data_IF_026710685961
#
_entry.id   IF_026710685961
#
_cell.length_a   1.000
_cell.length_b   1.000
_cell.length_c   1.000
_cell.angle_alpha   90.00
_cell.angle_beta   90.00
_cell.angle_gamma   90.00
#
_symmetry.space_group_name_H-M   'P 1'
#
loop_
_entity.id
_entity.type
_entity.pdbx_description
1 polymer ?
#
# COMPACT_ATOMS: atom_id res chain seq x y z
N UNK A 1 24.87 -11.17 -15.17
CA UNK A 1 23.79 -12.21 -14.59
C UNK A 1 23.24 -11.76 -13.06
N UNK A 2 23.78 -10.55 -12.44
CA UNK A 2 23.35 -10.56 -10.98
C UNK A 2 22.17 -9.28 -11.60
N UNK A 3 22.23 -8.45 -12.45
CA UNK A 3 21.31 -7.21 -12.47
C UNK A 3 19.89 -8.01 -13.12
N UNK A 4 20.33 -8.96 -14.09
CA UNK A 4 18.79 -9.82 -14.08
C UNK A 4 17.93 -10.26 -13.18
N UNK A 5 18.93 -11.05 -12.41
CA UNK A 5 18.16 -11.26 -10.54
C UNK A 5 17.57 -10.35 -10.04
N UNK A 6 18.34 -9.47 -9.77
CA UNK A 6 17.83 -8.31 -9.14
C UNK A 6 17.01 -7.42 -9.63
N UNK A 7 16.44 -7.42 -11.17
CA UNK A 7 15.32 -6.53 -11.61
C UNK A 7 14.21 -7.74 -11.16
N UNK A 8 14.39 -9.15 -11.14
CA UNK A 8 12.96 -10.12 -11.11
C UNK A 8 13.11 -9.81 -9.55
N UNK A 9 14.08 -9.85 -8.51
CA UNK A 9 13.96 -9.16 -7.39
C UNK A 9 12.51 -8.70 -7.01
N UNK A 10 13.16 -7.33 -7.89
CA UNK A 10 12.35 -5.72 -7.97
C UNK A 10 10.77 -5.70 -8.34
N UNK A 11 10.58 -6.72 -9.75
CA UNK A 11 9.43 -6.95 -10.34
C UNK A 11 8.43 -8.16 -9.35
N UNK A 12 9.00 -8.82 -8.60
CA UNK A 12 8.29 -9.64 -7.66
C UNK A 12 7.82 -9.15 -6.63
N UNK A 13 8.81 -8.33 -6.16
CA UNK A 13 8.63 -7.17 -4.95
C UNK A 13 7.18 -6.28 -5.33
N UNK A 14 7.15 -5.87 -6.44
CA UNK A 14 6.20 -4.79 -6.97
C UNK A 14 5.01 -6.00 -6.87
N UNK A 15 5.07 -6.80 -7.58
CA UNK A 15 4.05 -7.63 -7.88
C UNK A 15 2.81 -8.31 -6.39
N UNK A 16 3.76 -8.92 -5.13
CA UNK A 16 3.46 -8.90 -4.29
C UNK A 16 2.65 -7.45 -3.35
N UNK A 17 3.37 -6.03 -3.77
CA UNK A 17 2.83 -5.26 -3.50
C UNK A 17 1.60 -4.80 -3.72
N UNK A 18 1.61 -5.48 -4.90
CA UNK A 18 0.11 -4.93 -5.78
C UNK A 18 -0.69 -5.87 -5.32
N UNK A 19 -1.15 -6.75 -5.22
CA UNK A 19 -1.61 -8.03 -5.02
C UNK A 19 -2.23 -8.01 -3.84
N UNK A 20 -1.04 -7.72 -2.64
CA UNK A 20 -1.62 -7.66 -1.13
C UNK A 20 -2.41 -6.13 -0.73
N UNK A 21 -2.48 -5.59 -1.76
CA UNK A 21 -3.53 -3.73 -1.89
C UNK A 21 -4.58 -4.38 -2.33
N UNK A 22 -4.92 -5.34 -3.66
CA UNK A 22 -5.73 -5.79 -4.16
C UNK A 22 -6.31 -6.90 -2.91
N UNK A 23 -5.75 -7.80 -2.56
CA UNK A 23 -6.68 -8.73 -1.45
C UNK A 23 -7.41 -8.19 -0.31
N UNK A 24 -5.81 -7.04 0.13
CA UNK A 24 -6.39 -5.73 1.17
C UNK A 24 -7.97 -5.54 1.06
N UNK A 25 -8.20 -5.01 -0.40
CA UNK A 25 -9.45 -4.00 -0.45
C UNK A 25 -10.64 -5.26 -0.29
N UNK A 26 -9.97 -6.45 -0.77
CA UNK A 26 -11.04 -7.31 -1.33
C UNK A 26 -11.57 -7.90 0.19
N UNK A 27 -10.66 -8.42 1.04
CA UNK A 27 -10.40 -9.06 2.21
C UNK A 27 -11.75 -8.24 3.40
N UNK A 28 -11.28 -7.03 3.46
CA UNK A 28 -11.68 -5.60 4.08
C UNK A 28 -13.12 -5.99 3.80
N UNK A 29 -13.68 -6.98 2.97
CA UNK A 29 -15.41 -7.00 2.51
C UNK A 29 -15.99 -5.50 2.91
N UNK A 30 -15.52 -4.57 2.03
CA UNK A 30 -15.71 -3.23 1.71
C UNK A 30 -17.40 -3.98 1.15
N UNK A 31 -18.49 -2.87 0.92
CA UNK A 31 -19.05 -2.50 0.26
C UNK A 31 -18.91 -0.93 -0.20
N UNK A 32 -17.62 -0.42 -0.93
CA UNK A 32 -17.39 1.03 -1.36
C UNK A 32 -17.77 1.68 -0.34
N UNK A 33 -16.77 1.83 0.94
CA UNK A 33 -16.33 2.60 1.92
C UNK A 33 -16.52 2.35 3.44
N UNK A 34 -16.57 1.01 3.77
CA UNK A 34 -16.79 1.28 5.65
C UNK A 34 -15.38 0.04 5.58
N UNK A 35 -13.81 0.72 6.19
CA UNK A 35 -13.42 -0.27 6.86
C UNK A 35 -13.37 -0.37 8.38
N UNK A 36 -13.20 -1.65 9.14
CA UNK A 36 -12.81 -1.66 10.76
C UNK A 36 -11.41 -0.58 10.47
N UNK A 37 -11.87 0.40 11.24
CA UNK A 37 -10.60 0.98 11.44
C UNK A 37 -10.50 2.16 10.92
N UNK A 38 -11.33 2.73 9.80
CA UNK A 38 -11.59 3.75 9.42
C UNK A 38 -12.78 4.29 10.11
N UNK A 39 -12.43 5.43 10.64
CA UNK A 39 -12.93 6.27 11.40
C UNK A 39 -13.84 7.05 10.61
N UNK A 40 -14.88 6.46 10.62
CA UNK A 40 -16.67 7.14 9.98
C UNK A 40 -17.33 7.59 10.91
N UNK A 41 -17.29 8.91 11.26
CA UNK A 41 -18.13 9.54 12.27
C UNK A 41 -19.47 10.01 11.31
N UNK A 42 -20.84 9.36 11.28
CA UNK A 42 -22.07 9.25 10.90
C UNK A 42 -22.52 10.28 11.81
N UNK A 43 -22.72 11.71 11.49
CA UNK A 43 -24.04 12.33 12.31
C UNK A 43 -25.23 13.13 11.22
N UNK A 44 -26.28 12.86 11.85
CA UNK A 44 -27.27 13.48 10.77
C UNK A 44 -27.45 14.12 9.75
N UNK A 45 -26.21 14.50 9.04
CA UNK A 45 -25.98 15.04 8.20
C UNK A 45 -24.91 15.34 7.31
N UNK A 46 -23.67 14.65 8.13
CA UNK A 46 -22.55 14.60 7.83
C UNK A 46 -22.16 12.91 7.78
N UNK A 47 -21.56 12.51 6.58
CA UNK A 47 -20.76 11.36 6.70
C UNK A 47 -18.79 11.60 6.56
N UNK A 48 -18.51 11.71 7.38
CA UNK A 48 -16.85 11.61 7.78
C UNK A 48 -16.02 10.27 7.50
N UNK A 49 -15.65 10.35 6.53
CA UNK A 49 -14.72 8.86 6.50
C UNK A 49 -13.09 9.19 6.37
N UNK A 50 -12.13 8.72 7.15
CA UNK A 50 -10.97 9.17 7.57
C UNK A 50 -10.27 7.98 7.01
N UNK A 51 -9.68 7.13 6.37
CA UNK A 51 -8.96 5.70 5.88
C UNK A 51 -7.32 5.77 6.49
N UNK A 52 -7.70 6.07 7.43
CA UNK A 52 -6.12 5.81 8.52
C UNK A 52 -5.22 4.93 8.23
N UNK A 53 -5.81 3.57 8.14
CA UNK A 53 -5.51 1.96 7.59
C UNK A 53 -4.92 2.33 6.32
N UNK A 54 -5.37 2.60 5.20
CA UNK A 54 -5.11 3.03 4.05
C UNK A 54 -3.58 3.55 4.01
N UNK A 55 -3.74 4.91 4.76
CA UNK A 55 -2.58 6.06 4.55
C UNK A 55 -1.44 5.13 5.08
N UNK A 56 -1.72 4.84 6.08
CA UNK A 56 -0.66 3.77 6.85
C UNK A 56 0.13 2.98 6.15
N UNK A 57 -0.34 2.03 5.82
CA UNK A 57 -0.62 1.22 4.61
C UNK A 57 0.50 1.73 3.51
N UNK A 58 -0.03 2.69 3.06
CA UNK A 58 0.42 2.88 1.77
C UNK A 58 1.80 4.37 2.20
N UNK A 59 2.08 4.50 3.16
CA UNK A 59 3.04 5.56 3.88
C UNK A 59 4.29 4.75 3.82
N UNK A 60 4.28 3.34 4.36
CA UNK A 60 5.11 2.27 4.76
C UNK A 60 5.74 1.46 3.32
N UNK A 61 4.63 1.09 2.83
CA UNK A 61 4.98 0.20 1.31
C UNK A 61 6.16 1.86 0.68
N UNK A 62 5.15 2.86 0.72
CA UNK A 62 6.40 3.98 0.02
C UNK A 62 7.26 4.56 0.64
N UNK A 63 7.62 3.79 1.46
CA UNK A 63 8.87 4.39 2.45
C UNK A 63 9.86 3.55 2.07
N UNK A 64 9.40 2.10 1.39
CA UNK A 64 10.87 0.97 1.89
C UNK A 64 10.78 0.72 -0.15
N UNK A 65 10.07 1.60 -1.01
CA UNK A 65 10.10 1.73 -2.30
C UNK A 65 10.92 2.52 -2.57
N UNK A 66 10.91 3.51 -2.07
CA UNK A 66 11.42 4.83 -2.43
C UNK A 66 13.21 4.99 -1.53
N UNK A 67 13.30 4.12 0.01
CA UNK A 67 14.18 3.87 0.21
C UNK A 67 15.08 2.79 -0.61
N UNK A 68 14.54 1.79 -1.28
CA UNK A 68 14.92 0.50 -2.24
C UNK A 68 15.38 1.27 -3.64
N UNK A 69 14.95 2.25 -3.83
CA UNK A 69 15.40 3.01 -4.93
C UNK A 69 16.43 3.98 -4.50
N UNK A 70 16.01 5.09 -3.35
CA UNK A 70 17.46 5.37 -3.42
C UNK A 70 19.02 4.76 -2.73
N UNK A 71 18.88 3.80 -2.23
CA UNK A 71 19.86 2.53 -2.07
C UNK A 71 20.33 2.19 -3.11
N UNK A 72 19.82 2.00 -4.62
CA UNK A 72 20.29 1.72 -5.88
C UNK A 72 21.23 2.77 -6.53
N UNK A 73 19.98 3.66 -6.62
CA UNK A 73 20.52 5.06 -7.44
C UNK A 73 22.08 5.57 -6.73
N UNK A 74 22.09 5.44 -5.39
CA UNK A 74 23.17 5.88 -4.60
C UNK A 74 24.46 5.16 -4.69
N UNK A 75 24.21 4.12 -5.23
CA UNK A 75 25.13 3.09 -5.45
C UNK A 75 25.71 2.37 -6.74
N UNK A 76 25.82 3.38 -7.84
CA UNK A 76 26.38 3.78 -8.91
C UNK A 76 27.57 4.81 -8.75
#
# INVERSE_FOLDING_TARGET
>A
MHDFARLLLIAGLLLIVISGVIYLIAYLGLPVGRLPGDIRIERNNLTCIFPLTTMIILSILLTVILNLIIRFLGRN
#
